data_IF_735494707227
#
_entry.id   IF_735494707227
#
_cell.length_a   1.000
_cell.length_b   1.000
_cell.length_c   1.000
_cell.angle_alpha   90.00
_cell.angle_beta   90.00
_cell.angle_gamma   90.00
#
_symmetry.space_group_name_H-M   'P 1'
#
loop_
_entity.id
_entity.type
_entity.pdbx_description
1 polymer ?
#
# COMPACT_ATOMS: atom_id res chain seq x y z
N UNK A 1 17.71 -27.85 2.83
CA UNK A 1 18.18 -27.89 4.01
C UNK A 1 17.92 -26.62 5.40
N UNK A 2 17.79 -27.30 6.95
CA UNK A 2 17.54 -25.97 7.42
C UNK A 2 18.96 -25.20 7.72
N UNK A 3 19.06 -24.34 7.66
CA UNK A 3 19.90 -24.01 7.71
C UNK A 3 20.16 -21.92 8.28
N UNK A 4 20.81 -21.50 8.39
CA UNK A 4 21.23 -19.95 8.82
C UNK A 4 20.99 -18.99 7.66
N UNK A 5 20.07 -17.78 7.44
CA UNK A 5 20.00 -17.07 6.63
C UNK A 5 19.79 -15.33 6.83
N UNK A 6 20.56 -14.70 6.49
CA UNK A 6 20.04 -13.72 7.08
C UNK A 6 19.35 -12.31 5.81
N UNK A 7 18.40 -11.52 6.03
CA UNK A 7 18.03 -10.98 5.14
C UNK A 7 16.97 -9.52 5.62
N UNK A 8 17.35 -8.35 4.81
CA UNK A 8 16.90 -7.36 5.75
C UNK A 8 15.35 -7.33 4.82
N UNK A 9 14.66 -7.03 5.86
CA UNK A 9 13.10 -6.91 6.09
C UNK A 9 12.47 -5.68 6.64
N UNK A 10 11.03 -5.28 6.24
CA UNK A 10 9.85 -4.68 7.03
C UNK A 10 9.34 -5.43 7.72
N UNK A 11 8.98 -5.17 8.74
CA UNK A 11 7.40 -5.92 9.90
C UNK A 11 6.31 -5.25 9.41
N UNK A 12 5.62 -6.48 8.56
CA UNK A 12 4.42 -6.02 8.10
C UNK A 12 3.24 -6.32 9.08
N UNK A 13 3.54 -7.46 9.56
CA UNK A 13 2.17 -7.64 11.22
C UNK A 13 3.35 -8.34 12.24
N UNK A 14 2.80 -7.99 13.42
CA UNK A 14 3.31 -8.68 14.32
C UNK A 14 2.47 -8.59 15.21
N UNK A 15 2.47 -10.22 15.76
CA UNK A 15 1.10 -10.89 16.85
C UNK A 15 1.88 -11.55 17.92
N UNK A 16 0.82 -11.50 19.39
CA UNK A 16 1.41 -11.91 20.26
C UNK A 16 1.44 -13.94 20.00
N UNK A 17 1.98 -14.75 20.14
CA UNK A 17 2.48 -16.01 20.13
C UNK A 17 2.84 -16.66 21.27
N UNK A 18 1.90 -17.57 22.02
CA UNK A 18 2.20 -17.56 23.61
C UNK A 18 2.77 -16.58 24.76
N UNK A 19 3.26 -17.32 25.55
CA UNK A 19 3.65 -16.29 26.81
C UNK A 19 4.55 -15.13 26.40
N UNK A 20 5.69 -15.37 25.92
CA UNK A 20 6.64 -14.49 25.54
C UNK A 20 7.31 -14.50 23.99
N UNK A 21 6.61 -15.43 23.16
CA UNK A 21 6.71 -15.38 22.02
C UNK A 21 5.97 -14.24 20.78
N UNK A 22 6.15 -14.12 19.61
CA UNK A 22 5.56 -13.29 18.68
C UNK A 22 5.37 -14.04 17.19
N UNK A 23 4.30 -13.78 16.55
CA UNK A 23 4.73 -14.22 15.22
C UNK A 23 4.64 -12.88 14.52
N UNK A 24 5.73 -13.17 13.40
CA UNK A 24 6.24 -11.69 12.64
C UNK A 24 5.56 -12.31 11.25
N UNK A 25 5.40 -10.97 10.44
CA UNK A 25 4.99 -11.49 8.70
C UNK A 25 5.68 -10.62 8.41
N UNK A 26 6.98 -10.46 8.03
CA UNK A 26 8.07 -9.85 7.25
C UNK A 26 8.24 -10.15 5.58
N UNK A 27 8.32 -8.71 5.16
CA UNK A 27 8.77 -8.71 3.34
C UNK A 27 9.96 -8.21 3.32
N UNK A 28 11.02 -9.12 2.89
CA UNK A 28 12.19 -9.28 2.63
C UNK A 28 12.91 -8.75 1.21
N UNK A 29 13.74 -8.40 1.31
CA UNK A 29 14.30 -7.78 -0.01
C UNK A 29 14.77 -8.72 -1.20
N UNK A 30 15.10 -10.11 -0.56
CA UNK A 30 15.24 -10.85 -1.36
C UNK A 30 15.19 -12.39 -1.01
N UNK A 31 14.03 -12.25 -0.16
CA UNK A 31 13.68 -13.86 0.12
C UNK A 31 11.74 -13.93 -0.16
N UNK A 32 11.30 -12.44 0.00
CA UNK A 32 10.11 -12.38 -0.52
C UNK A 32 8.82 -12.35 1.06
N UNK A 33 8.21 -12.81 1.21
CA UNK A 33 7.60 -12.69 2.56
C UNK A 33 7.71 -13.55 2.97
N UNK A 34 8.39 -13.44 4.51
CA UNK A 34 8.33 -14.49 5.42
C UNK A 34 7.90 -14.40 6.85
N UNK A 35 6.95 -15.80 7.29
CA UNK A 35 6.55 -15.51 8.67
C UNK A 35 7.54 -16.32 9.27
N UNK A 36 8.12 -15.82 10.68
CA UNK A 36 8.82 -15.97 11.42
C UNK A 36 8.37 -16.10 12.92
N UNK A 37 8.57 -16.93 13.57
CA UNK A 37 8.83 -16.74 15.33
C UNK A 37 9.79 -16.09 15.98
N UNK A 38 9.39 -15.52 16.80
CA UNK A 38 10.55 -14.16 17.55
C UNK A 38 10.27 -14.71 19.22
N UNK A 39 11.08 -15.70 19.69
CA UNK A 39 11.08 -16.05 21.39
C UNK A 39 11.66 -15.26 21.85
N UNK A 40 10.84 -15.35 22.85
CA UNK A 40 11.45 -14.33 24.51
C UNK A 40 11.16 -12.93 24.07
N UNK A 41 10.72 -12.76 22.79
CA UNK A 41 10.45 -10.75 22.38
C UNK A 41 9.93 -10.58 23.73
N UNK A 42 8.57 -10.70 24.35
CA UNK A 42 8.07 -10.05 25.23
C UNK A 42 8.81 -10.29 26.66
N UNK A 43 10.16 -10.69 27.20
CA UNK A 43 10.31 -10.97 28.16
C UNK A 43 11.21 -8.89 28.43
N UNK A 44 10.91 -8.94 29.86
CA UNK A 44 11.87 -7.67 30.19
C UNK A 44 13.03 -8.02 29.58
N UNK A 45 13.96 -6.42 28.90
CA UNK A 45 15.16 -6.62 28.73
C UNK A 45 15.42 -7.65 26.70
N UNK A 46 14.35 -7.74 26.23
CA UNK A 46 14.77 -8.29 25.12
C UNK A 46 15.73 -7.72 23.95
N UNK A 47 16.34 -7.87 23.51
CA UNK A 47 17.08 -7.40 22.35
C UNK A 47 16.61 -7.21 21.27
N UNK A 48 15.52 -8.35 21.11
CA UNK A 48 14.57 -8.25 19.54
C UNK A 48 13.58 -7.48 19.55
N UNK A 49 13.26 -7.03 20.85
CA UNK A 49 12.00 -6.03 20.85
C UNK A 49 11.74 -4.71 20.07
N UNK A 50 12.91 -4.04 19.77
CA UNK A 50 12.99 -3.21 19.12
C UNK A 50 13.01 -2.95 17.60
N UNK A 51 13.27 -4.13 17.18
CA UNK A 51 13.44 -4.53 15.33
C UNK A 51 12.18 -5.36 15.20
N UNK A 52 11.55 -5.95 15.72
CA UNK A 52 10.38 -6.55 15.37
C UNK A 52 9.17 -6.23 15.65
N UNK A 53 9.32 -4.80 15.86
CA UNK A 53 7.96 -3.90 16.12
C UNK A 53 7.33 -3.59 14.74
N UNK A 54 6.26 -3.49 14.46
CA UNK A 54 5.40 -3.66 13.37
C UNK A 54 5.91 -2.32 12.49
N UNK A 55 5.92 -1.99 11.49
CA UNK A 55 6.30 -0.57 10.50
C UNK A 55 8.13 -0.88 10.37
N UNK A 56 8.51 -1.76 11.65
CA UNK A 56 10.12 -1.22 11.79
C UNK A 56 10.82 -1.98 10.15
N UNK A 57 11.67 -1.35 9.85
CA UNK A 57 13.18 -2.40 9.08
C UNK A 57 14.23 -2.49 9.44
N UNK A 58 14.64 -3.75 9.38
CA UNK A 58 15.56 -4.04 10.24
C UNK A 58 16.56 -5.58 9.67
N UNK A 59 17.58 -5.70 9.72
CA UNK A 59 18.56 -6.70 9.49
C UNK A 59 18.01 -7.90 9.65
N UNK A 60 17.83 -8.97 9.80
CA UNK A 60 17.71 -9.94 10.61
C UNK A 60 18.12 -11.53 10.62
N UNK A 61 18.73 -11.90 11.24
CA UNK A 61 19.23 -13.71 11.19
C UNK A 61 18.15 -14.27 11.02
N UNK A 62 18.19 -15.49 10.50
CA UNK A 62 16.41 -16.28 10.52
C UNK A 62 17.32 -17.56 10.58
N UNK A 63 16.88 -18.86 11.25
CA UNK A 63 16.90 -19.94 11.02
C UNK A 63 15.65 -20.41 10.47
N UNK A 64 16.03 -21.26 9.34
CA UNK A 64 14.92 -22.10 8.43
C UNK A 64 14.35 -23.30 9.38
N UNK A 65 13.12 -23.18 9.88
CA UNK A 65 12.20 -24.27 10.05
C UNK A 65 11.59 -24.83 8.75
N UNK A 66 11.21 -25.98 9.57
CA UNK A 66 9.98 -26.85 8.07
C UNK A 66 8.70 -25.57 7.84
N UNK A 67 8.03 -25.10 9.22
CA UNK A 67 6.72 -24.46 8.44
C UNK A 67 7.01 -23.04 8.65
N UNK A 68 7.99 -22.24 9.29
CA UNK A 68 8.15 -20.86 9.73
C UNK A 68 9.81 -20.92 10.39
N UNK A 69 10.05 -19.79 10.04
CA UNK A 69 11.32 -19.46 10.42
C UNK A 69 11.25 -18.96 11.83
N UNK A 70 12.80 -18.97 12.10
CA UNK A 70 12.83 -18.28 13.91
C UNK A 70 13.72 -17.36 13.62
N UNK A 71 13.40 -16.00 14.34
CA UNK A 71 14.53 -14.77 14.60
C UNK A 71 15.01 -14.91 15.37
N UNK A 72 16.16 -15.52 15.09
CA UNK A 72 17.72 -15.30 16.23
C UNK A 72 18.36 -13.85 16.12
N UNK A 73 18.46 -13.43 15.64
CA UNK A 73 19.07 -12.01 15.79
C UNK A 73 18.28 -10.37 15.05
N UNK A 74 18.12 -9.59 15.33
CA UNK A 74 17.62 -8.48 14.41
C UNK A 74 18.88 -7.15 14.94
N UNK A 75 19.07 -6.29 14.12
CA UNK A 75 19.56 -5.26 14.08
C UNK A 75 18.60 -4.05 13.10
N UNK A 76 18.02 -2.82 13.94
CA UNK A 76 17.32 -2.12 13.28
C UNK A 76 18.14 -1.21 12.62
N UNK A 77 17.51 -0.73 11.30
CA UNK A 77 17.59 0.12 10.69
C UNK A 77 17.26 1.23 10.50
N UNK A 78 15.53 1.23 10.61
CA UNK A 78 14.96 2.54 10.70
C UNK A 78 13.46 1.60 11.69
N UNK A 79 13.37 3.05 12.03
CA UNK A 79 11.73 2.84 13.12
C UNK A 79 10.77 3.72 12.39
N UNK A 80 11.40 4.49 11.28
CA UNK A 80 9.87 5.38 11.06
C UNK A 80 9.65 6.40 11.57
N UNK A 81 10.27 7.01 12.63
CA UNK A 81 10.21 7.82 14.27
C UNK A 81 8.99 8.88 13.81
N UNK A 82 8.92 9.38 12.79
CA UNK A 82 7.99 10.53 12.32
C UNK A 82 6.82 9.82 12.17
N UNK A 83 5.99 8.83 12.03
CA UNK A 83 5.17 7.92 11.36
C UNK A 83 4.10 7.59 12.91
N UNK A 84 5.45 7.75 14.09
CA UNK A 84 4.92 7.38 15.09
C UNK A 84 3.89 8.24 15.82
N UNK A 85 4.37 9.81 15.46
CA UNK A 85 3.96 10.81 16.41
C UNK A 85 2.67 11.95 15.69
N UNK A 86 2.44 11.31 14.48
CA UNK A 86 1.17 11.51 13.68
C UNK A 86 0.15 10.34 13.15
N UNK A 87 -0.93 10.53 14.16
CA UNK A 87 -1.97 9.47 13.67
C UNK A 87 -2.22 9.23 12.37
N UNK A 88 -2.40 10.53 11.47
CA UNK A 88 -2.52 10.13 10.28
C UNK A 88 -1.86 9.93 9.30
N UNK A 89 -0.78 9.70 9.65
CA UNK A 89 0.32 9.67 9.00
C UNK A 89 0.72 7.71 9.64
N UNK A 90 0.48 7.56 10.58
CA UNK A 90 0.94 5.98 11.09
C UNK A 90 -0.66 5.28 10.95
N UNK A 91 -1.61 5.95 10.26
CA UNK A 91 -3.00 4.98 9.82
C UNK A 91 -2.59 4.47 8.60
N UNK A 92 -1.67 5.67 7.48
CA UNK A 92 -1.95 5.68 6.12
C UNK A 92 -0.44 4.56 5.98
N UNK A 93 0.47 4.60 7.11
CA UNK A 93 1.16 3.32 7.33
C UNK A 93 0.87 2.16 7.11
N UNK A 94 -0.17 2.16 7.92
CA UNK A 94 -0.82 0.80 8.35
C UNK A 94 -1.39 0.15 6.66
N UNK A 95 -2.19 1.26 5.85
CA UNK A 95 -2.71 1.11 4.79
C UNK A 95 -1.66 0.83 3.80
N UNK A 96 -0.47 1.12 3.58
CA UNK A 96 0.20 0.95 2.88
C UNK A 96 0.79 -0.58 2.86
N UNK A 97 1.41 -1.06 4.32
CA UNK A 97 1.73 -2.51 4.59
C UNK A 97 0.64 -3.07 4.36
N UNK A 98 -0.61 -2.79 4.95
CA UNK A 98 -1.96 -3.97 3.67
C UNK A 98 -1.87 -4.23 2.78
N UNK A 99 -1.74 -3.15 1.35
CA UNK A 99 -1.49 -3.30 0.35
C UNK A 99 0.22 -3.87 0.00
N UNK A 100 0.58 -3.64 0.30
CA UNK A 100 2.02 -5.03 0.16
C UNK A 100 1.69 -6.75 0.92
N UNK A 101 1.31 -6.42 2.09
CA UNK A 101 0.94 -7.98 2.45
C UNK A 101 -0.45 -8.51 1.28
N UNK A 102 -0.35 -7.90 1.04
CA UNK A 102 -1.94 -8.67 0.06
C UNK A 102 -1.43 -8.63 -1.48
N UNK A 103 -0.87 -8.14 -2.30
CA UNK A 103 -0.18 -8.12 -3.33
C UNK A 103 1.30 -9.29 -2.90
N UNK A 104 2.12 -9.52 -2.12
CA UNK A 104 3.28 -10.31 -2.23
C UNK A 104 2.62 -11.56 -1.64
N UNK A 105 2.76 -12.81 -2.78
CA UNK A 105 2.62 -13.95 -1.85
C UNK A 105 3.62 -14.88 -1.22
N UNK A 106 3.45 -15.31 -0.19
CA UNK A 106 4.75 -16.19 0.57
C UNK A 106 5.49 -16.85 -0.01
N UNK A 107 6.55 -17.46 0.11
CA UNK A 107 7.76 -17.34 -0.48
C UNK A 107 8.11 -16.86 -1.99
N UNK A 108 6.97 -16.04 -2.89
CA UNK A 108 7.94 -15.35 -3.98
C UNK A 108 8.27 -14.20 -3.58
N UNK A 109 9.58 -13.60 -4.20
CA UNK A 109 10.47 -12.62 -3.87
C UNK A 109 10.01 -11.68 -4.79
N UNK A 110 9.26 -10.62 -4.14
CA UNK A 110 9.30 -8.85 -4.97
C UNK A 110 9.94 -7.95 -4.80
N UNK A 111 11.14 -7.86 -5.32
CA UNK A 111 11.78 -6.95 -4.68
C UNK A 111 11.35 -5.41 -5.03
N UNK A 112 10.25 -5.41 -5.89
CA UNK A 112 9.88 -4.02 -6.45
C UNK A 112 8.98 -3.64 -5.56
N UNK A 113 8.02 -4.47 -4.99
CA UNK A 113 7.20 -3.87 -3.60
C UNK A 113 7.86 -3.81 -2.31
N UNK A 114 9.31 -4.27 -2.06
CA UNK A 114 9.34 -4.34 -1.01
C UNK A 114 10.78 -2.45 -1.00
N UNK A 115 11.05 -2.77 -2.11
CA UNK A 115 11.56 -1.05 -2.48
C UNK A 115 10.42 0.10 -2.07
N UNK A 116 9.14 -0.01 -2.81
CA UNK A 116 8.11 0.17 -3.11
C UNK A 116 7.81 0.72 -1.55
N UNK A 117 7.37 -0.08 -0.97
CA UNK A 117 6.91 -0.13 0.33
C UNK A 117 7.82 1.04 1.68
N UNK A 118 9.26 0.37 1.46
CA UNK A 118 10.23 1.24 2.04
C UNK A 118 10.70 3.00 1.66
N UNK A 119 10.16 3.47 0.04
CA UNK A 119 10.11 4.71 -0.40
C UNK A 119 8.63 5.32 0.09
N UNK A 120 7.72 4.17 0.39
CA UNK A 120 6.48 4.69 0.60
C UNK A 120 6.30 5.01 2.25
N UNK A 121 7.11 4.38 3.05
CA UNK A 121 7.35 4.99 4.84
C UNK A 121 8.17 5.91 4.31
N UNK A 122 9.54 5.88 4.10
CA UNK A 122 9.90 7.16 4.15
C UNK A 122 9.14 8.51 3.66
N UNK A 123 8.70 8.22 2.66
CA UNK A 123 8.05 9.63 1.98
C UNK A 123 6.71 10.21 2.81
N UNK A 124 6.13 9.38 3.65
CA UNK A 124 4.85 9.37 4.50
C UNK A 124 5.67 10.09 5.79
N UNK A 125 7.00 9.79 6.29
CA UNK A 125 7.83 10.20 7.15
C UNK A 125 8.15 11.55 6.79
N UNK A 126 8.09 12.13 5.51
CA UNK A 126 8.27 13.98 5.17
C UNK A 126 7.22 14.59 5.75
N UNK A 127 7.50 15.45 6.40
CA UNK A 127 6.32 16.55 7.14
C UNK A 127 5.54 17.42 6.03
N UNK A 128 6.84 17.27 5.13
CA UNK A 128 6.35 18.44 3.98
C UNK A 128 5.18 17.95 2.99
N UNK A 129 5.04 16.34 2.91
CA UNK A 129 4.20 15.89 1.81
C UNK A 129 3.05 15.42 2.63
N UNK A 130 1.79 15.62 1.85
CA UNK A 130 0.31 15.30 2.28
C UNK A 130 0.45 13.88 2.32
N UNK A 131 0.14 13.37 3.57
CA UNK A 131 -0.10 11.66 3.68
C UNK A 131 -0.86 10.77 2.44
N UNK A 132 -2.41 11.77 1.85
CA UNK A 132 -2.66 10.98 1.14
C UNK A 132 -2.64 10.97 -0.38
N UNK A 133 -1.42 11.94 -0.63
CA UNK A 133 -0.73 12.16 -1.85
C UNK A 133 0.24 11.14 -2.22
N UNK A 134 0.87 10.65 -1.07
CA UNK A 134 1.88 9.83 -0.84
C UNK A 134 0.69 8.54 -1.26
N UNK A 135 -0.32 8.31 -0.16
CA UNK A 135 -0.93 6.47 -0.57
C UNK A 135 -1.28 7.09 -1.84
N UNK A 136 -1.69 8.06 -3.02
CA UNK A 136 -2.21 8.02 -4.16
C UNK A 136 -1.22 7.60 -5.20
N UNK A 137 0.37 8.05 -4.95
CA UNK A 137 1.00 7.38 -5.50
C UNK A 137 1.78 6.27 -5.33
N UNK A 138 1.45 5.72 -3.89
CA UNK A 138 1.94 4.57 -3.97
C UNK A 138 0.79 3.03 -4.22
N UNK A 139 -0.55 3.33 -4.77
CA UNK A 139 -1.29 2.52 -5.38
C UNK A 139 -1.32 3.16 -6.49
N UNK A 140 -0.87 3.98 -7.26
CA UNK A 140 -0.55 3.86 -8.56
C UNK A 140 0.64 3.00 -9.35
N UNK A 141 1.42 2.87 -8.31
CA UNK A 141 2.72 2.50 -8.54
C UNK A 141 2.94 0.91 -8.14
N UNK A 142 1.62 0.15 -7.16
CA UNK A 142 1.08 -0.79 -6.55
C UNK A 142 0.65 -1.52 -8.07
N UNK A 143 -0.55 -0.54 -8.80
CA UNK A 143 -0.78 -1.40 -9.89
C UNK A 143 0.03 -1.71 -11.40
N UNK A 144 1.16 -0.68 -11.62
CA UNK A 144 2.08 -0.70 -11.92
C UNK A 144 2.71 -1.85 -11.99
N UNK A 145 3.06 -1.93 -10.67
CA UNK A 145 3.79 -3.71 -10.39
C UNK A 145 3.52 -4.73 -10.70
N UNK A 146 1.96 -4.44 -10.35
CA UNK A 146 0.94 -5.60 -11.26
C UNK A 146 1.05 -5.55 -12.03
N UNK A 147 1.35 -4.98 -13.10
CA UNK A 147 0.91 -4.84 -14.03
C UNK A 147 -0.57 -4.66 -14.77
N UNK A 148 -1.22 -4.09 -13.87
CA UNK A 148 -2.51 -3.45 -14.03
C UNK A 148 -2.55 -1.99 -14.14
N UNK A 149 -1.91 -1.17 -14.80
CA UNK A 149 -1.74 0.10 -14.81
C UNK A 149 -2.71 0.89 -15.75
N UNK A 150 -3.78 1.33 -15.12
CA UNK A 150 -5.06 1.86 -16.04
C UNK A 150 -4.89 2.17 -17.21
N UNK A 151 -5.73 2.10 -18.10
CA UNK A 151 -5.68 2.88 -19.18
C UNK A 151 -6.28 4.31 -19.25
N UNK A 152 -5.80 5.17 -18.82
CA UNK A 152 -6.38 6.51 -18.99
C UNK A 152 -6.19 7.74 -20.13
N UNK A 153 -5.64 6.98 -21.21
CA UNK A 153 -4.95 8.13 -22.24
C UNK A 153 -5.95 8.06 -23.38
N UNK A 154 -6.87 6.91 -23.46
CA UNK A 154 -7.85 6.59 -24.57
C UNK A 154 -9.32 5.81 -23.60
N UNK A 155 -10.09 6.21 -24.08
CA UNK A 155 -11.41 4.91 -24.10
C UNK A 155 -10.76 3.24 -24.19
N UNK A 156 -10.81 2.80 -23.28
CA UNK A 156 -9.87 1.20 -23.13
C UNK A 156 -11.29 0.38 -23.69
N UNK A 157 -12.30 0.77 -24.29
CA UNK A 157 -13.47 -0.53 -25.06
C UNK A 157 -13.42 0.02 -26.36
N UNK A 158 -12.99 1.23 -26.75
CA UNK A 158 -13.30 1.75 -28.32
C UNK A 158 -11.69 2.62 -28.90
N UNK A 159 -11.44 2.56 -28.24
CA UNK A 159 -9.78 3.33 -28.52
C UNK A 159 -10.15 4.66 -28.64
N UNK A 160 -11.32 5.21 -29.16
CA UNK A 160 -11.40 6.52 -28.88
C UNK A 160 -10.91 7.89 -28.17
N UNK A 161 -10.80 8.82 -28.52
CA UNK A 161 -10.44 9.89 -27.41
C UNK A 161 -11.43 10.14 -26.63
N UNK A 162 -10.81 10.14 -25.50
CA UNK A 162 -12.05 10.41 -23.82
C UNK A 162 -12.39 12.19 -24.09
N UNK A 163 -13.12 12.38 -25.51
CA UNK A 163 -13.67 14.08 -25.67
C UNK A 163 -14.34 14.38 -24.66
N UNK A 164 -14.71 15.74 -24.78
CA UNK A 164 -15.79 16.49 -23.98
C UNK A 164 -14.98 17.41 -22.77
N UNK A 165 -15.48 18.27 -22.02
CA UNK A 165 -15.04 19.16 -20.99
C UNK A 165 -15.78 18.67 -19.73
N UNK A 166 -16.43 17.89 -19.73
CA UNK A 166 -16.96 17.09 -18.78
C UNK A 166 -16.38 16.16 -17.82
N UNK A 167 -17.37 15.23 -17.13
CA UNK A 167 -16.34 13.87 -16.08
C UNK A 167 -15.94 12.63 -17.25
N UNK A 168 -15.29 12.13 -16.26
CA UNK A 168 -14.68 10.81 -17.18
C UNK A 168 -14.84 9.80 -16.70
N UNK A 169 -15.55 8.80 -16.83
CA UNK A 169 -16.18 7.45 -16.42
C UNK A 169 -14.61 6.56 -16.33
N UNK A 170 -14.28 6.11 -15.18
CA UNK A 170 -13.46 4.97 -14.80
C UNK A 170 -13.89 3.85 -14.16
N UNK A 171 -13.96 2.62 -14.88
CA UNK A 171 -14.03 1.32 -14.56
C UNK A 171 -12.87 0.63 -14.14
N UNK A 172 -12.98 -0.38 -12.98
CA UNK A 172 -12.16 -1.24 -12.42
C UNK A 172 -12.11 -2.38 -13.61
N UNK A 173 -13.48 -3.06 -13.51
CA UNK A 173 -13.50 -4.29 -14.67
C UNK A 173 -13.52 -3.97 -15.88
N UNK A 174 -13.47 -2.66 -16.46
CA UNK A 174 -12.83 -2.16 -18.20
C UNK A 174 -11.44 -2.53 -18.01
N UNK A 175 -10.59 -1.68 -17.11
CA UNK A 175 -8.82 -1.58 -16.49
C UNK A 175 -9.00 -0.07 -17.17
N UNK A 176 -9.67 0.72 -17.28
CA UNK A 176 -9.30 2.16 -17.23
C UNK A 176 -10.37 2.90 -17.60
N UNK A 177 -10.30 3.97 -17.97
CA UNK A 177 -10.89 5.49 -19.16
C UNK A 177 -12.17 5.15 -19.52
N UNK A 178 -13.57 5.10 -19.75
CA UNK A 178 -14.36 4.96 -21.14
C UNK A 178 -14.83 6.71 -21.52
N UNK A 179 -14.93 6.04 -22.41
CA UNK A 179 -16.14 7.62 -23.30
C UNK A 179 -17.51 7.69 -22.65
N UNK A 180 -18.43 8.30 -23.44
CA UNK A 180 -19.64 8.33 -23.00
C UNK A 180 -20.33 7.65 -23.86
N UNK A 181 -20.29 7.07 -25.19
CA UNK A 181 -20.48 6.12 -25.35
C UNK A 181 -20.45 4.80 -25.35
N UNK A 182 -19.59 4.41 -24.26
CA UNK A 182 -18.89 3.13 -23.32
C UNK A 182 -19.11 3.17 -22.47
N UNK A 183 -19.91 4.17 -22.05
CA UNK A 183 -20.20 4.03 -20.09
C UNK A 183 -21.17 3.72 -19.83
N UNK A 184 -21.48 2.62 -18.78
CA UNK A 184 -23.06 2.09 -18.02
C UNK A 184 -22.89 0.97 -18.63
N UNK A 185 -21.90 0.38 -19.00
CA UNK A 185 -22.00 -1.17 -19.28
C UNK A 185 -20.78 -1.81 -18.75
N UNK A 186 -20.10 -1.53 -17.72
CA UNK A 186 -19.08 -2.20 -18.06
C UNK A 186 -18.63 -2.08 -15.81
N UNK A 187 -19.92 -2.18 -15.36
CA UNK A 187 -19.93 -2.81 -13.60
C UNK A 187 -19.60 -1.06 -13.35
N UNK A 188 -19.02 -1.58 -11.92
CA UNK A 188 -19.32 -0.27 -11.27
C UNK A 188 -18.05 0.53 -11.53
N UNK A 189 -18.78 2.03 -12.53
CA UNK A 189 -17.74 3.29 -12.67
C UNK A 189 -17.76 4.06 -11.79
N UNK A 190 -16.98 4.92 -11.85
CA UNK A 190 -16.89 6.06 -10.97
C UNK A 190 -16.77 7.22 -12.14
N UNK A 191 -17.26 8.39 -11.60
CA UNK A 191 -16.79 9.52 -12.39
C UNK A 191 -15.98 10.52 -11.84
N UNK A 192 -15.19 10.75 -12.72
CA UNK A 192 -13.60 11.66 -12.42
C UNK A 192 -13.84 12.87 -13.02
N UNK A 193 -13.84 14.11 -12.40
CA UNK A 193 -13.01 15.25 -12.58
C UNK A 193 -11.82 15.22 -14.19
N UNK A 194 -11.69 15.81 -14.64
CA UNK A 194 -10.71 15.62 -15.65
C UNK A 194 -9.35 16.15 -15.13
N UNK A 195 -9.11 16.86 -14.12
CA UNK A 195 -7.97 17.15 -13.18
C UNK A 195 -7.81 16.12 -11.89
N UNK A 196 -8.24 14.94 -12.25
CA UNK A 196 -8.56 13.95 -11.09
C UNK A 196 -7.77 12.57 -12.26
N UNK A 197 -8.27 12.70 -13.32
CA UNK A 197 -7.54 12.27 -14.78
C UNK A 197 -6.16 12.18 -15.24
N UNK A 198 -6.25 13.64 -14.90
CA UNK A 198 -4.56 14.38 -15.14
C UNK A 198 -3.38 14.25 -14.13
N UNK A 199 -4.02 14.18 -12.99
CA UNK A 199 -3.45 13.72 -12.20
C UNK A 199 -2.79 12.39 -11.17
N UNK A 200 -3.84 11.67 -11.97
CA UNK A 200 -3.73 10.01 -11.88
C UNK A 200 -2.50 9.40 -13.46
N UNK A 201 -2.78 10.23 -14.34
CA UNK A 201 -1.80 9.84 -15.26
C UNK A 201 -0.26 10.55 -14.72
N UNK A 202 -0.49 11.56 -13.96
CA UNK A 202 0.88 11.71 -13.86
C UNK A 202 1.51 11.35 -12.54
N UNK A 203 1.06 10.97 -11.68
CA UNK A 203 0.93 9.94 -10.22
C UNK A 203 2.04 8.76 -11.20
N UNK A 204 1.35 8.38 -12.04
CA UNK A 204 2.53 7.24 -13.17
C UNK A 204 3.16 7.23 -13.01
N UNK A 205 3.79 8.69 -13.59
CA UNK A 205 5.05 8.56 -14.42
C UNK A 205 6.40 9.43 -13.59
N UNK A 206 5.74 9.81 -12.22
CA UNK A 206 6.71 10.84 -11.51
C UNK A 206 7.32 10.13 -10.77
N UNK A 207 8.42 10.57 -10.45
CA UNK A 207 9.16 10.18 -9.61
C UNK A 207 9.49 10.27 -7.85
N UNK A 208 9.12 9.36 -7.21
CA UNK A 208 9.25 9.99 -5.59
C UNK A 208 9.72 11.33 -5.27
N UNK A 209 11.04 11.86 -6.06
CA UNK A 209 11.34 13.15 -5.88
C UNK A 209 10.59 14.24 -6.35
N UNK A 210 9.80 14.11 -6.85
CA UNK A 210 8.97 15.42 -7.66
C UNK A 210 7.71 15.41 -7.00
N UNK A 211 7.38 14.39 -5.76
CA UNK A 211 6.02 14.22 -5.51
C UNK A 211 5.82 15.94 -4.86
N UNK A 212 6.95 16.04 -4.06
CA UNK A 212 6.54 17.57 -3.06
C UNK A 212 6.48 18.65 -4.20
N UNK A 213 6.18 18.47 -5.30
CA UNK A 213 6.12 20.05 -6.55
C UNK A 213 4.70 19.58 -7.22
N UNK A 214 4.03 18.49 -7.10
CA UNK A 214 2.44 18.02 -6.94
C UNK A 214 1.50 18.66 -6.10
N UNK A 215 0.99 19.86 -6.57
CA UNK A 215 0.30 20.77 -5.61
C UNK A 215 -1.76 19.97 -5.98
N UNK A 216 -2.01 19.03 -5.16
CA UNK A 216 -3.36 18.34 -5.60
C UNK A 216 -4.40 19.43 -4.92
N UNK A 217 -5.52 19.65 -5.15
CA UNK A 217 -6.91 20.41 -4.33
C UNK A 217 -7.55 18.81 -3.36
N UNK A 218 -8.16 19.31 -2.85
CA UNK A 218 -8.85 18.58 -1.86
C UNK A 218 -10.18 18.07 -2.63
N UNK A 219 -11.02 18.69 -3.53
CA UNK A 219 -11.74 17.93 -4.37
C UNK A 219 -11.18 16.67 -5.32
N UNK A 220 -10.14 16.90 -5.84
CA UNK A 220 -9.39 16.05 -6.50
C UNK A 220 -8.28 14.84 -5.87
N UNK A 221 -7.95 14.94 -4.60
CA UNK A 221 -7.48 14.20 -3.57
C UNK A 221 -8.89 13.25 -3.22
N UNK A 222 -10.33 13.76 -2.89
CA UNK A 222 -11.27 12.91 -2.76
C UNK A 222 -11.75 12.54 -3.96
N UNK A 223 -11.86 12.59 -4.99
CA UNK A 223 -11.97 11.96 -6.62
C UNK A 223 -11.01 10.57 -6.24
N UNK A 224 -9.40 11.09 -6.44
CA UNK A 224 -8.94 10.12 -6.87
C UNK A 224 -8.82 9.00 -5.28
N UNK A 225 -9.03 9.55 -4.04
CA UNK A 225 -9.71 8.75 -2.71
C UNK A 225 -10.64 7.56 -2.69
N UNK A 226 -11.56 7.63 -3.55
CA UNK A 226 -12.69 6.68 -4.26
C UNK A 226 -11.72 6.09 -5.31
N UNK A 227 -11.76 6.33 -6.15
CA UNK A 227 -11.23 5.24 -7.55
C UNK A 227 -10.41 4.72 -7.17
N UNK A 228 -8.80 5.39 -6.84
CA UNK A 228 -7.43 4.36 -7.32
C UNK A 228 -7.79 3.07 -6.24
N UNK A 229 -8.32 2.93 -4.26
CA UNK A 229 -8.35 2.45 -4.11
C UNK A 229 -9.34 1.05 -4.31
N UNK A 230 -10.68 1.38 -5.23
CA UNK A 230 -11.19 0.53 -5.73
C UNK A 230 -10.97 -0.38 -6.72
N UNK A 231 -9.56 0.16 -7.72
CA UNK A 231 -9.12 -0.07 -8.72
C UNK A 231 -8.31 -1.66 -8.10
N UNK A 232 -7.57 -1.18 -6.72
CA UNK A 232 -6.62 -2.11 -6.06
C UNK A 232 -7.65 -3.36 -5.45
N UNK A 233 -8.89 -3.17 -4.98
CA UNK A 233 -9.90 -3.80 -4.10
C UNK A 233 -10.13 -4.94 -5.25
N UNK A 234 -10.55 -4.51 -6.41
CA UNK A 234 -11.42 -5.27 -7.49
C UNK A 234 -10.09 -5.88 -7.85
N UNK A 235 -8.63 -5.76 -8.41
CA UNK A 235 -7.90 -7.01 -8.61
C UNK A 235 -6.97 -7.49 -7.43
N UNK A 236 -7.02 -7.37 -6.22
CA UNK A 236 -7.12 -7.69 -5.00
C UNK A 236 -8.05 -9.19 -4.88
N UNK A 237 -9.25 -8.83 -5.11
CA UNK A 237 -10.40 -9.46 -4.44
C UNK A 237 -10.77 -9.28 -3.49
N UNK A 238 -9.87 -8.41 -2.63
CA UNK A 238 -10.39 -8.22 -1.18
C UNK A 238 -10.70 -6.35 -0.98
N UNK A 239 -11.08 -6.41 0.26
CA UNK A 239 -11.52 -5.02 1.08
C UNK A 239 -10.29 -5.07 1.92
N UNK A 240 -9.79 -3.38 1.64
CA UNK A 240 -8.82 -2.77 2.50
C UNK A 240 -9.38 -2.43 3.53
N UNK A 241 -8.88 -2.84 5.07
CA UNK A 241 -9.49 -2.60 6.42
C UNK A 241 -9.28 -1.43 6.88
N UNK A 242 -7.98 -1.16 6.48
CA UNK A 242 -6.84 0.40 6.95
C UNK A 242 -8.06 1.76 6.21
N UNK A 243 -8.15 1.53 5.02
CA UNK A 243 -9.49 2.17 4.37
C UNK A 243 -10.35 2.62 5.21
N UNK A 244 -11.01 1.85 5.75
CA UNK A 244 -12.11 2.16 6.55
C UNK A 244 -11.31 3.44 7.81
N UNK A 245 -10.69 2.62 8.72
CA UNK A 245 -10.02 3.46 9.80
C UNK A 245 -9.67 4.38 9.20
N UNK A 246 -9.30 4.90 7.76
CA UNK A 246 -8.36 6.73 7.15
C UNK A 246 -9.94 7.33 7.28
N UNK A 247 -10.61 6.67 6.55
CA UNK A 247 -12.04 7.54 6.65
C UNK A 247 -12.72 8.09 7.70
N UNK A 248 -12.58 6.91 8.73
CA UNK A 248 -13.17 7.79 10.43
C UNK A 248 -12.18 8.96 11.13
N UNK A 249 -10.80 8.49 10.44
CA UNK A 249 -9.76 9.54 10.61
C UNK A 249 -10.09 10.72 10.02
N UNK A 250 -10.62 10.84 8.58
CA UNK A 250 -10.78 12.23 7.93
C UNK A 250 -11.98 12.82 8.20
N UNK A 251 -12.72 12.15 9.27
CA UNK A 251 -14.23 13.31 9.93
C UNK A 251 -15.28 13.96 8.90
N UNK A 252 -14.78 13.18 7.54
CA UNK A 252 -16.46 12.84 6.65
C UNK A 252 -17.16 11.36 6.51
N UNK A 253 -18.09 11.81 7.22
CA UNK A 253 -19.07 10.58 6.83
C UNK A 253 -18.93 9.71 5.60
N UNK A 254 -18.64 9.18 5.12
CA UNK A 254 -19.20 8.55 3.76
C UNK A 254 -20.17 7.83 4.25
N UNK A 255 -21.69 8.39 3.86
CA UNK A 255 -22.49 7.81 3.68
C UNK A 255 -22.92 6.46 3.41
N UNK A 256 -23.55 5.37 4.39
CA UNK A 256 -23.57 3.58 4.55
C UNK A 256 -24.14 3.34 3.44
N UNK A 257 -24.07 1.98 2.85
CA UNK A 257 -24.72 1.99 1.89
C UNK A 257 -25.73 2.13 1.95
N UNK A 258 -26.29 2.70 0.99
CA UNK A 258 -27.99 2.59 0.44
C UNK A 258 -28.44 1.30 1.07
N UNK A 259 -28.99 0.50 1.34
CA UNK A 259 -30.26 -0.62 1.58
C UNK A 259 -31.41 -0.02 0.60
N UNK A 260 -30.91 -0.94 -0.26
CA UNK A 260 -32.48 -1.31 -1.32
C UNK A 260 -31.72 -2.97 -1.84
#
# INVERSE_FOLDING_TARGET
MPGLFQAEGIVLKSRDYQETAQLLTILTRTHGKIEAIVKGVRKPYSSLRSGTQQLCRSRFLFYAGKNLATVTQCEVQEIFAPLRQDLKRIARAYYLVEIADSVVMPGQVNQAMYLLLQQGLENLGELELEPDLVCRAFEARTLKILGLEPCLDACVSCQGELKGSGRVAIAPAAGGALCPACQGHQGREFLVSRGSLKTWQQLNRLNWKFLKRLQVSLPLMRELGEVMPAFLEYYLDRRLRSRAFINELGGDPIDGPGKN
#
